data_IF_672549526018
#
_entry.id   IF_672549526018
#
_cell.length_a   1.000
_cell.length_b   1.000
_cell.length_c   1.000
_cell.angle_alpha   90.00
_cell.angle_beta   90.00
_cell.angle_gamma   90.00
#
_symmetry.space_group_name_H-M   'P 1'
#
loop_
_entity.id
_entity.type
_entity.pdbx_description
1 polymer ?
#
# COMPACT_ATOMS: atom_id res chain seq x y z
N UNK A 1 1.03 -4.97 -17.18
CA UNK A 1 1.51 -5.49 -15.50
C UNK A 1 2.66 -4.95 -14.97
N UNK A 2 2.82 -4.47 -13.85
CA UNK A 2 3.26 -3.38 -12.71
C UNK A 2 4.18 -4.17 -11.63
N UNK A 3 5.07 -5.18 -12.11
CA UNK A 3 6.43 -5.81 -10.88
C UNK A 3 7.54 -5.40 -10.44
N UNK A 4 7.41 -5.12 -9.45
CA UNK A 4 8.50 -4.33 -8.48
C UNK A 4 9.26 -5.46 -8.67
N UNK A 5 10.57 -5.05 -8.91
CA UNK A 5 12.01 -5.95 -8.83
C UNK A 5 11.97 -6.79 -7.29
N UNK A 6 12.19 -8.14 -7.51
CA UNK A 6 12.48 -8.53 -6.00
C UNK A 6 13.51 -8.21 -5.02
N UNK A 7 14.64 -7.48 -5.82
CA UNK A 7 15.66 -6.56 -5.24
C UNK A 7 15.23 -5.42 -4.68
N UNK A 8 14.22 -4.69 -5.31
CA UNK A 8 13.80 -3.32 -5.06
C UNK A 8 13.18 -3.20 -3.55
N UNK A 9 13.96 -2.58 -3.15
CA UNK A 9 13.90 -2.22 -1.57
C UNK A 9 12.84 -0.77 -1.55
N UNK A 10 11.39 -0.76 -1.45
CA UNK A 10 10.59 0.09 -1.52
C UNK A 10 11.21 1.21 -0.56
N UNK A 11 12.00 1.89 0.13
CA UNK A 11 11.96 2.66 0.84
C UNK A 11 10.87 3.80 0.87
N UNK A 12 11.14 4.46 1.77
CA UNK A 12 10.29 5.83 1.87
C UNK A 12 9.70 6.48 0.75
N UNK A 13 11.09 7.22 -0.23
CA UNK A 13 10.92 7.54 -1.11
C UNK A 13 10.38 7.32 -2.30
N UNK A 14 10.30 6.03 -2.62
CA UNK A 14 9.67 5.00 -3.55
C UNK A 14 8.37 4.91 -3.53
N UNK A 15 7.89 5.38 -2.04
CA UNK A 15 6.31 4.75 -1.85
C UNK A 15 5.66 6.53 -1.74
N UNK A 16 6.70 7.40 -1.71
CA UNK A 16 5.96 8.68 -1.50
C UNK A 16 6.42 9.14 -3.65
N UNK A 17 6.66 7.96 -3.86
CA UNK A 17 6.81 8.38 -5.29
C UNK A 17 5.02 7.73 -6.40
N UNK A 18 5.28 6.63 -5.59
CA UNK A 18 4.11 5.31 -6.41
C UNK A 18 2.93 6.85 -6.18
N UNK A 19 2.76 6.84 -4.60
CA UNK A 19 1.41 7.60 -4.12
C UNK A 19 1.47 8.82 -5.00
N UNK A 20 2.19 9.69 -5.51
CA UNK A 20 2.29 10.49 -6.33
C UNK A 20 1.66 10.47 -7.56
N UNK A 21 2.64 9.72 -8.59
CA UNK A 21 1.68 8.85 -9.33
C UNK A 21 0.32 8.48 -9.69
N UNK A 22 0.25 7.61 -8.46
CA UNK A 22 -1.41 7.49 -8.68
C UNK A 22 -2.50 8.73 -8.24
N UNK A 23 -1.99 9.15 -7.24
CA UNK A 23 -2.65 10.62 -7.54
C UNK A 23 -3.08 11.58 -8.05
N UNK A 24 -1.90 11.64 -9.09
CA UNK A 24 -1.65 12.33 -9.96
C UNK A 24 -2.74 11.51 -11.17
N UNK A 25 -2.71 10.48 -11.72
CA UNK A 25 -3.35 9.31 -12.64
C UNK A 25 -4.88 9.37 -12.12
N UNK A 26 -5.05 9.44 -10.87
CA UNK A 26 -6.78 9.06 -10.16
C UNK A 26 -7.74 10.12 -10.37
N UNK A 27 -6.43 11.84 -10.10
CA UNK A 27 -6.85 12.86 -9.51
C UNK A 27 -8.06 12.72 -8.14
N UNK A 28 -7.47 11.72 -7.14
CA UNK A 28 -7.65 11.34 -5.93
C UNK A 28 -6.43 11.30 -4.74
N UNK A 29 -6.85 11.72 -4.11
CA UNK A 29 -5.78 11.32 -2.69
C UNK A 29 -6.04 9.76 -2.17
N UNK A 30 -4.51 9.55 -1.98
CA UNK A 30 -4.42 8.17 -1.80
C UNK A 30 -3.51 8.31 -0.84
N UNK A 31 -3.46 6.91 0.36
CA UNK A 31 -2.83 6.84 0.71
C UNK A 31 -2.05 5.11 1.27
N UNK A 32 -0.54 4.90 0.96
CA UNK A 32 -0.41 3.15 0.86
C UNK A 32 0.57 3.05 2.19
N UNK A 33 0.06 1.69 2.76
CA UNK A 33 0.46 1.22 3.68
C UNK A 33 1.19 -0.21 3.17
N UNK A 34 1.97 -0.52 3.74
CA UNK A 34 2.63 -2.04 3.57
C UNK A 34 2.18 -3.14 4.58
N UNK A 35 1.91 -4.06 3.87
CA UNK A 35 0.56 -4.92 4.63
C UNK A 35 1.11 -5.51 5.99
N UNK A 36 2.62 -5.60 6.02
CA UNK A 36 3.15 -6.24 7.34
C UNK A 36 3.27 -5.27 8.31
N UNK A 37 2.99 -3.73 8.14
CA UNK A 37 2.66 -2.21 8.62
C UNK A 37 1.69 -2.20 9.51
N UNK A 38 0.71 -3.07 8.53
CA UNK A 38 -0.71 -3.09 9.18
C UNK A 38 -1.07 -4.53 10.14
N UNK A 39 -0.52 -5.74 9.81
CA UNK A 39 -0.67 -6.51 10.44
C UNK A 39 0.05 -6.71 11.72
N UNK A 40 1.18 -6.21 11.90
CA UNK A 40 1.79 -5.41 13.42
C UNK A 40 1.40 -4.75 13.77
N UNK A 41 0.63 -3.76 13.17
CA UNK A 41 0.00 -2.68 14.43
C UNK A 41 -0.83 -3.22 15.40
N UNK A 42 -0.30 -2.05 16.09
CA UNK A 42 -0.71 -1.97 17.64
C UNK A 42 -2.23 -2.04 17.52
N UNK A 43 -2.45 -0.76 16.86
CA UNK A 43 -3.93 -0.35 16.69
C UNK A 43 -4.60 -1.48 16.13
N UNK A 44 -5.39 -2.25 17.27
CA UNK A 44 -6.17 -3.64 16.61
C UNK A 44 -7.42 -3.00 15.99
N UNK A 45 -8.13 -2.16 16.19
CA UNK A 45 -9.45 -1.56 15.63
C UNK A 45 -9.14 -1.60 13.94
N UNK A 46 -8.08 -0.31 14.03
CA UNK A 46 -7.56 0.04 12.33
C UNK A 46 -6.86 -1.34 11.51
N UNK A 47 -6.69 -2.18 12.59
CA UNK A 47 -6.26 -3.75 11.49
C UNK A 47 -6.92 -4.68 11.11
N UNK A 48 -7.99 -4.79 11.86
CA UNK A 48 -9.31 -5.34 12.19
C UNK A 48 -9.87 -5.03 10.65
N UNK A 49 -10.41 -3.51 10.85
CA UNK A 49 -11.13 -2.60 9.68
C UNK A 49 -10.74 -3.02 8.33
N UNK A 50 -9.16 -2.85 7.97
CA UNK A 50 -8.57 -2.51 7.03
C UNK A 50 -8.99 -4.22 6.57
N UNK A 51 -8.20 -5.01 7.05
CA UNK A 51 -8.25 -6.68 6.68
C UNK A 51 -9.80 -7.15 6.89
N UNK A 52 -10.48 -6.78 7.21
CA UNK A 52 -11.90 -7.24 6.90
C UNK A 52 -12.24 -6.61 5.53
N UNK A 53 -12.00 -5.30 5.53
CA UNK A 53 -12.86 -4.63 3.79
C UNK A 53 -12.14 -4.73 3.08
N UNK A 54 -10.75 -5.16 2.80
CA UNK A 54 -9.91 -5.62 1.85
C UNK A 54 -10.17 -6.17 0.73
N UNK A 55 -10.03 -5.18 -0.97
CA UNK A 55 -10.48 -5.75 -1.73
C UNK A 55 -9.25 -6.44 -2.55
N UNK A 56 -8.57 -7.25 -2.71
CA UNK A 56 -8.06 -8.26 -3.83
C UNK A 56 -7.86 -7.58 -5.11
N UNK A 57 -7.19 -6.78 -5.99
CA UNK A 57 -7.01 -6.20 -7.12
C UNK A 57 -5.93 -7.08 -8.00
N UNK A 58 -5.19 -7.50 -7.21
CA UNK A 58 -4.14 -8.77 -8.06
C UNK A 58 -3.35 -9.21 -6.56
N UNK A 59 -3.33 -10.33 -6.76
CA UNK A 59 -2.56 -11.88 -6.41
C UNK A 59 -1.94 -12.70 -6.84
N UNK A 60 -0.83 -12.96 -6.60
CA UNK A 60 0.60 -13.49 -7.13
C UNK A 60 0.42 -15.35 -7.02
#
# INVERSE_FOLDING_TARGET
MLRFSPNSRQGLLTLAKIKHELEEQTGRVIDIAIKESIENSENEIRRQEILKTVKVIYQV
#
